data_IF_230925926832
#
_entry.id   IF_230925926832
#
_cell.length_a   1.000
_cell.length_b   1.000
_cell.length_c   1.000
_cell.angle_alpha   90.00
_cell.angle_beta   90.00
_cell.angle_gamma   90.00
#
_symmetry.space_group_name_H-M   'P 1'
#
loop_
_entity.id
_entity.type
_entity.pdbx_description
1 polymer ?
#
# COMPACT_ATOMS: atom_id res chain seq x y z
N UNK A 1 -11.23 10.91 -16.79
CA UNK A 1 -11.45 9.64 -16.84
C UNK A 1 -10.76 8.46 -18.20
N UNK A 2 -10.72 7.73 -17.80
CA UNK A 2 -10.06 6.54 -18.70
C UNK A 2 -10.97 5.16 -18.60
N UNK A 3 -11.57 5.38 -19.66
CA UNK A 3 -12.61 3.82 -19.84
C UNK A 3 -11.89 3.17 -21.06
N UNK A 4 -12.36 1.93 -20.63
CA UNK A 4 -11.76 0.87 -21.51
C UNK A 4 -13.31 -0.21 -21.55
N UNK A 5 -13.15 -0.34 -22.56
CA UNK A 5 -13.96 -1.79 -23.63
C UNK A 5 -13.47 -2.45 -24.62
N UNK A 6 -13.67 -3.62 -24.89
CA UNK A 6 -13.38 -4.83 -25.67
C UNK A 6 -14.03 -6.16 -25.38
N UNK A 7 -14.49 -6.73 -26.87
CA UNK A 7 -15.08 -7.84 -26.77
C UNK A 7 -14.36 -9.06 -26.13
N UNK A 8 -13.66 -9.19 -27.36
CA UNK A 8 -13.16 -10.62 -27.45
C UNK A 8 -11.42 -10.14 -27.05
N UNK A 9 -10.70 -9.74 -26.95
CA UNK A 9 -9.29 -9.27 -26.96
C UNK A 9 -9.29 -9.33 -25.35
N UNK A 10 -8.09 -10.04 -24.99
CA UNK A 10 -7.45 -10.00 -23.46
C UNK A 10 -6.42 -8.69 -23.65
N UNK A 11 -7.33 -7.96 -22.17
CA UNK A 11 -6.36 -7.04 -22.22
C UNK A 11 -5.61 -6.67 -20.67
N UNK A 12 -4.10 -6.77 -21.37
CA UNK A 12 -2.79 -6.67 -20.10
C UNK A 12 -2.77 -5.03 -19.35
N UNK A 13 -2.45 -4.26 -20.34
CA UNK A 13 -1.67 -2.85 -19.88
C UNK A 13 -2.34 -1.87 -20.73
N UNK A 14 -2.70 -0.59 -20.40
CA UNK A 14 -3.12 0.57 -20.89
C UNK A 14 -2.23 1.68 -20.85
N UNK A 15 -1.04 2.08 -21.62
CA UNK A 15 -0.22 3.35 -21.82
C UNK A 15 -0.51 4.53 -22.21
N UNK A 16 -0.22 5.62 -21.29
CA UNK A 16 -0.55 6.94 -22.24
C UNK A 16 0.60 7.73 -22.00
N UNK A 17 1.00 8.80 -22.90
CA UNK A 17 2.30 8.98 -22.75
C UNK A 17 1.83 10.54 -23.54
N UNK A 18 2.30 11.34 -22.64
CA UNK A 18 2.45 12.89 -22.66
C UNK A 18 3.66 13.55 -23.06
N UNK A 19 3.99 14.64 -24.26
CA UNK A 19 5.07 14.75 -24.73
C UNK A 19 5.00 15.98 -24.00
N UNK A 20 5.00 16.04 -22.52
CA UNK A 20 5.17 17.05 -20.83
C UNK A 20 6.14 16.97 -20.54
N UNK A 21 7.38 17.51 -21.00
CA UNK A 21 8.86 18.09 -20.93
C UNK A 21 9.02 17.83 -19.43
N UNK A 22 9.67 16.58 -18.33
CA UNK A 22 9.73 17.66 -17.14
C UNK A 22 11.22 18.12 -17.21
N UNK A 23 11.17 19.11 -16.15
CA UNK A 23 12.38 19.72 -16.18
C UNK A 23 13.53 19.07 -15.77
N UNK A 24 14.66 19.10 -16.31
CA UNK A 24 15.78 18.20 -15.58
C UNK A 24 16.88 18.16 -13.99
N UNK A 25 16.15 19.94 -13.95
CA UNK A 25 16.60 19.97 -12.56
C UNK A 25 15.42 20.24 -11.30
N UNK A 26 14.29 18.88 -11.66
CA UNK A 26 13.23 19.17 -11.25
C UNK A 26 13.85 18.26 -10.34
N UNK A 27 13.19 18.05 -8.97
CA UNK A 27 12.94 17.32 -7.83
C UNK A 27 11.64 16.24 -7.62
N UNK A 28 11.61 15.28 -7.71
CA UNK A 28 10.99 14.24 -7.87
C UNK A 28 10.20 13.55 -6.76
N UNK A 29 9.52 13.52 -5.99
CA UNK A 29 9.06 12.75 -5.37
C UNK A 29 7.93 11.79 -6.31
N UNK A 30 8.07 10.56 -5.58
CA UNK A 30 6.98 9.60 -5.96
C UNK A 30 5.99 8.34 -5.09
N UNK A 31 5.53 8.35 -5.60
CA UNK A 31 5.26 6.91 -4.59
C UNK A 31 5.72 5.50 -4.73
N UNK A 32 5.93 4.73 -3.68
CA UNK A 32 6.50 3.63 -3.54
C UNK A 32 5.47 2.56 -3.23
N UNK A 33 5.70 1.40 -3.77
CA UNK A 33 5.13 -0.16 -3.81
C UNK A 33 4.61 -0.01 -2.24
N UNK A 34 5.86 -0.48 -1.62
CA UNK A 34 6.17 -0.91 -0.50
C UNK A 34 6.78 0.61 0.44
N UNK A 35 6.44 1.09 1.44
CA UNK A 35 6.85 2.16 1.67
C UNK A 35 7.66 2.01 2.97
N UNK A 36 7.89 0.79 3.55
CA UNK A 36 8.91 0.22 4.27
C UNK A 36 10.11 0.23 3.40
N UNK A 37 9.94 -0.44 2.41
CA UNK A 37 11.26 -0.74 1.76
C UNK A 37 11.60 0.73 0.62
N UNK A 38 10.44 1.01 0.14
CA UNK A 38 10.52 2.20 -0.62
C UNK A 38 11.02 3.52 -0.33
N UNK A 39 11.66 4.04 -1.36
CA UNK A 39 12.34 5.11 -1.50
C UNK A 39 11.00 6.33 -1.83
N UNK A 40 11.32 7.20 -0.54
CA UNK A 40 10.15 8.47 -1.07
C UNK A 40 10.70 9.57 -0.47
N UNK A 41 11.95 9.92 -0.81
CA UNK A 41 13.04 11.08 -1.00
C UNK A 41 12.43 11.50 -2.21
N UNK A 42 13.18 13.05 -2.40
CA UNK A 42 12.87 13.90 -2.99
C UNK A 42 14.31 13.40 -4.40
N UNK A 43 14.30 13.06 -5.24
CA UNK A 43 15.42 12.80 -6.46
C UNK A 43 15.23 13.60 -7.97
N UNK A 44 16.25 12.81 -8.40
CA UNK A 44 16.50 13.82 -10.01
C UNK A 44 15.58 13.38 -10.84
N UNK A 45 15.53 13.69 -11.96
CA UNK A 45 14.52 13.07 -12.94
C UNK A 45 15.25 11.91 -13.34
N UNK A 46 13.96 10.49 -13.64
CA UNK A 46 14.92 8.80 -13.82
C UNK A 46 13.99 8.89 -14.69
N UNK A 47 13.78 8.51 -15.91
CA UNK A 47 12.80 7.46 -16.79
C UNK A 47 12.51 6.15 -16.36
N UNK A 48 13.87 5.84 -16.08
CA UNK A 48 13.40 4.58 -15.25
C UNK A 48 12.76 3.83 -14.11
N UNK A 49 12.62 5.17 -13.36
CA UNK A 49 11.77 4.93 -12.29
C UNK A 49 10.45 4.96 -11.99
N UNK A 50 10.12 3.75 -11.59
CA UNK A 50 7.96 3.29 -11.41
C UNK A 50 7.96 4.00 -10.30
N UNK A 51 6.59 5.17 -10.03
CA UNK A 51 6.29 5.75 -9.08
C UNK A 51 5.07 5.54 -9.33
N UNK A 52 4.29 4.28 -8.38
CA UNK A 52 2.96 4.15 -8.15
C UNK A 52 2.20 5.22 -7.95
N UNK A 53 0.79 4.98 -8.30
CA UNK A 53 -0.32 5.97 -8.26
C UNK A 53 -0.19 7.55 -8.36
N UNK A 54 0.96 8.04 -7.98
CA UNK A 54 1.52 9.92 -8.18
C UNK A 54 3.41 9.72 -8.03
N UNK A 55 2.77 11.11 -8.84
CA UNK A 55 4.29 11.70 -8.36
C UNK A 55 4.10 13.22 -8.82
N UNK A 56 5.11 14.02 -7.95
CA UNK A 56 5.20 15.31 -7.73
C UNK A 56 6.81 16.04 -8.38
N UNK A 57 6.77 16.94 -9.09
CA UNK A 57 8.43 17.59 -9.56
C UNK A 57 8.14 18.78 -8.99
N UNK A 58 8.74 18.96 -8.18
CA UNK A 58 9.53 20.55 -7.98
C UNK A 58 10.52 21.38 -8.33
N UNK A 59 10.21 22.67 -8.97
CA UNK A 59 11.22 23.19 -9.86
C UNK A 59 11.15 24.74 -9.14
N UNK A 60 12.17 25.31 -8.65
CA UNK A 60 11.72 27.02 -7.61
C UNK A 60 10.82 27.17 -7.31
N UNK A 61 9.84 27.27 -7.32
CA UNK A 61 8.76 27.28 -6.56
C UNK A 61 7.81 26.88 -6.59
N UNK A 62 7.97 26.69 -7.84
CA UNK A 62 6.75 25.90 -8.49
C UNK A 62 6.41 24.09 -8.39
N UNK A 63 5.81 23.33 -8.02
CA UNK A 63 5.73 22.18 -7.56
C UNK A 63 3.96 22.00 -8.85
N UNK A 64 3.96 20.71 -9.46
CA UNK A 64 3.27 19.64 -10.36
C UNK A 64 3.24 18.77 -9.82
N UNK A 65 1.97 18.20 -9.47
CA UNK A 65 1.86 16.58 -9.17
C UNK A 65 0.93 16.00 -10.36
N UNK A 66 1.25 14.81 -11.11
CA UNK A 66 0.28 13.88 -11.63
C UNK A 66 0.03 12.49 -11.14
N UNK A 67 -1.59 12.72 -10.92
CA UNK A 67 -1.59 10.98 -9.94
C UNK A 67 -2.87 10.49 -10.67
N UNK A 68 -3.38 9.24 -9.99
CA UNK A 68 -4.22 8.71 -10.20
C UNK A 68 -5.36 9.18 -8.86
N UNK A 69 -6.94 9.47 -8.95
CA UNK A 69 -7.80 9.38 -8.14
C UNK A 69 -7.73 7.93 -7.12
N UNK A 70 -8.29 8.10 -5.93
CA UNK A 70 -8.11 6.86 -5.02
C UNK A 70 -9.15 5.83 -5.59
N UNK A 71 -9.05 4.48 -5.40
CA UNK A 71 -9.85 3.03 -6.06
C UNK A 71 -9.79 3.33 -7.27
N UNK A 72 -8.53 3.07 -8.47
CA UNK A 72 -8.86 2.58 -10.12
C UNK A 72 -8.89 1.19 -9.77
N UNK A 73 -9.24 0.86 -11.00
CA UNK A 73 -9.73 -0.85 -11.30
C UNK A 73 -8.50 -1.03 -12.00
N UNK A 74 -7.29 -0.44 -12.05
CA UNK A 74 -6.18 -0.70 -12.57
C UNK A 74 -4.85 -0.49 -11.75
N UNK A 75 -3.67 -1.56 -11.73
CA UNK A 75 -2.40 -0.67 -11.04
C UNK A 75 -1.72 0.05 -11.71
N UNK A 76 -1.27 1.32 -11.51
CA UNK A 76 -0.97 2.14 -12.11
C UNK A 76 0.05 2.91 -11.57
N UNK A 77 0.72 3.40 -12.34
CA UNK A 77 2.14 3.45 -12.23
C UNK A 77 2.95 4.78 -13.25
N UNK A 78 3.70 5.49 -12.64
CA UNK A 78 4.30 6.91 -13.37
C UNK A 78 5.47 6.80 -13.66
N UNK A 79 6.34 7.36 -15.09
CA UNK A 79 7.93 7.50 -15.28
C UNK A 79 7.66 8.39 -15.73
N UNK A 80 8.52 9.44 -15.71
CA UNK A 80 8.42 11.21 -16.48
C UNK A 80 10.15 10.77 -16.66
N UNK A 81 10.69 11.65 -17.64
CA UNK A 81 11.64 11.92 -18.46
C UNK A 81 11.75 13.21 -18.86
N UNK A 82 12.76 13.74 -19.42
CA UNK A 82 12.91 15.09 -20.11
C UNK A 82 12.21 15.21 -21.10
N UNK A 83 11.28 14.10 -21.92
CA UNK A 83 10.64 14.38 -22.95
C UNK A 83 9.30 14.21 -22.56
N UNK A 84 8.87 13.83 -21.32
CA UNK A 84 7.53 13.74 -21.31
C UNK A 84 7.15 12.58 -20.03
N UNK A 85 5.86 12.58 -19.55
CA UNK A 85 5.52 11.25 -18.70
C UNK A 85 4.43 10.41 -19.39
N UNK A 86 5.41 9.07 -18.72
CA UNK A 86 4.07 8.09 -19.37
C UNK A 86 3.24 7.38 -17.91
N UNK A 87 1.82 7.12 -17.78
CA UNK A 87 1.23 6.93 -17.37
C UNK A 87 0.93 5.32 -17.60
N UNK A 88 0.96 4.21 -16.60
CA UNK A 88 1.01 2.88 -17.21
C UNK A 88 -0.32 2.30 -16.28
N UNK A 89 -1.53 1.75 -17.10
CA UNK A 89 -2.39 1.05 -16.18
C UNK A 89 -2.79 -0.72 -16.18
N UNK A 90 -1.96 -1.66 -15.53
CA UNK A 90 -1.69 -2.89 -15.29
C UNK A 90 -3.54 -2.96 -14.82
N UNK A 91 -4.10 -3.56 -15.44
CA UNK A 91 -5.18 -4.43 -15.66
C UNK A 91 -6.00 -5.86 -15.30
N UNK A 92 -4.28 -6.60 -15.44
CA UNK A 92 -4.45 -7.72 -15.28
C UNK A 92 -4.41 -8.63 -14.25
N UNK A 93 -4.49 -7.99 -13.05
CA UNK A 93 -4.62 -8.38 -11.72
C UNK A 93 -3.66 -9.80 -11.37
N UNK A 94 -2.43 -9.89 -11.86
CA UNK A 94 -1.41 -11.19 -11.79
C UNK A 94 -1.95 -11.91 -12.76
N UNK A 95 -2.97 -11.99 -13.49
CA UNK A 95 -3.41 -12.73 -14.68
C UNK A 95 -2.69 -12.32 -16.05
N UNK A 96 -3.14 -13.33 -17.16
CA UNK A 96 -2.64 -13.14 -18.54
C UNK A 96 -3.15 -12.37 -19.22
N UNK A 97 -3.90 -11.91 -18.75
CA UNK A 97 -5.05 -10.46 -19.30
C UNK A 97 -6.61 -10.67 -19.01
N UNK A 98 -7.73 -9.84 -19.20
CA UNK A 98 -8.78 -9.26 -18.82
C UNK A 98 -9.70 -9.29 -20.15
N UNK A 99 -10.19 -10.56 -19.30
CA UNK A 99 -11.51 -10.31 -20.92
C UNK A 99 -12.65 -9.66 -20.27
N UNK A 100 -13.10 -8.35 -20.71
CA UNK A 100 -14.20 -7.80 -20.67
C UNK A 100 -15.70 -8.26 -21.14
N UNK A 101 -15.58 -8.91 -22.37
CA UNK A 101 -16.99 -9.21 -22.57
C UNK A 101 -17.93 -8.28 -22.90
N UNK A 102 -17.60 -7.16 -23.53
CA UNK A 102 -18.41 -5.90 -23.89
C UNK A 102 -18.70 -5.05 -22.73
N UNK A 103 -18.22 -5.62 -21.26
CA UNK A 103 -18.35 -4.39 -20.26
C UNK A 103 -17.38 -3.55 -20.40
N UNK A 104 -17.40 -2.38 -20.10
CA UNK A 104 -17.13 -1.24 -19.37
C UNK A 104 -16.28 -1.15 -18.26
N UNK A 105 -15.36 -0.79 -18.39
CA UNK A 105 -14.26 -0.48 -17.06
C UNK A 105 -13.19 0.97 -16.91
N UNK A 106 -13.84 1.54 -15.78
CA UNK A 106 -13.14 2.48 -15.65
C UNK A 106 -11.78 2.30 -15.18
N UNK A 107 -10.76 2.39 -15.94
CA UNK A 107 -9.17 1.83 -15.30
C UNK A 107 -9.00 2.75 -14.21
N UNK A 108 -9.03 4.04 -14.27
CA UNK A 108 -8.67 5.39 -13.60
C UNK A 108 -9.46 6.49 -14.30
N UNK A 109 -9.27 7.39 -13.03
CA UNK A 109 -9.46 8.76 -13.01
C UNK A 109 -8.38 9.28 -13.02
N UNK A 110 -7.61 10.29 -14.25
CA UNK A 110 -6.34 10.79 -13.92
C UNK A 110 -6.73 12.47 -13.67
N UNK A 111 -5.68 12.95 -12.50
CA UNK A 111 -5.67 14.10 -12.17
C UNK A 111 -4.26 14.91 -12.01
N UNK A 112 -4.47 16.20 -11.87
CA UNK A 112 -3.09 17.23 -12.06
C UNK A 112 -3.29 18.53 -11.79
N UNK A 113 -2.10 18.83 -10.98
CA UNK A 113 -2.23 20.24 -10.12
C UNK A 113 -1.02 20.71 -10.00
N UNK A 114 -0.73 21.74 -10.12
CA UNK A 114 -0.06 22.66 -10.33
C UNK A 114 0.12 23.86 -9.02
N UNK A 115 1.06 23.95 -8.14
CA UNK A 115 0.91 24.83 -7.18
C UNK A 115 2.30 25.88 -7.53
N UNK A 116 2.22 27.34 -7.36
CA UNK A 116 3.41 28.45 -6.90
C UNK A 116 2.98 29.33 -5.57
N UNK A 117 5.05 28.98 -5.20
CA UNK A 117 4.69 29.85 -3.94
C UNK A 117 4.77 29.16 -2.62
N UNK A 118 4.33 27.99 -3.19
CA UNK A 118 3.77 27.16 -1.51
C UNK A 118 4.76 26.26 -1.29
N UNK A 119 5.18 25.45 0.14
CA UNK A 119 6.19 24.87 0.30
C UNK A 119 5.74 22.94 -0.47
N UNK A 120 6.56 22.64 -0.44
CA UNK A 120 6.52 21.64 -1.28
C UNK A 120 5.62 20.08 -0.51
N UNK A 121 6.12 19.96 0.99
CA UNK A 121 5.13 19.79 2.16
C UNK A 121 3.58 20.04 2.02
N UNK A 122 3.45 21.08 1.68
CA UNK A 122 2.00 21.73 1.78
C UNK A 122 1.39 21.40 0.38
N UNK A 123 2.08 21.37 -0.85
CA UNK A 123 1.79 21.10 -2.42
C UNK A 123 1.41 19.80 -2.14
N UNK A 124 1.98 18.88 -1.50
CA UNK A 124 1.89 17.58 -1.38
C UNK A 124 0.41 16.77 -0.57
N UNK A 125 0.37 17.51 0.53
CA UNK A 125 -0.74 17.59 0.99
C UNK A 125 -2.37 18.03 0.27
N UNK A 126 -2.21 19.37 -0.49
CA UNK A 126 -3.42 19.44 -1.55
C UNK A 126 -3.03 18.62 -1.90
N UNK A 127 -2.31 18.26 -2.99
CA UNK A 127 -2.42 17.06 -4.18
C UNK A 127 -3.15 15.82 -3.36
N UNK A 128 -2.92 15.24 -2.15
CA UNK A 128 -3.52 14.13 -1.49
C UNK A 128 -4.89 14.34 -1.75
N UNK A 129 -5.30 15.74 -0.94
CA UNK A 129 -7.24 16.21 -1.68
C UNK A 129 -7.57 16.13 -2.72
N UNK A 130 -6.85 16.28 -4.10
CA UNK A 130 -7.27 15.91 -5.32
C UNK A 130 -7.14 14.82 -5.65
N UNK A 131 -6.65 13.98 -5.21
CA UNK A 131 -6.42 12.54 -5.59
C UNK A 131 -7.62 11.71 -4.30
N UNK A 132 -7.94 12.27 -3.10
CA UNK A 132 -8.96 11.63 -2.49
C UNK A 132 -9.58 12.42 -1.71
N UNK A 133 -10.97 12.99 -2.36
CA UNK A 133 -11.88 14.08 -1.79
C UNK A 133 -12.93 13.43 -1.04
N UNK A 134 -12.81 12.21 0.00
CA UNK A 134 -13.50 12.09 0.56
C UNK A 134 -12.32 10.62 1.67
N UNK A 135 -11.38 10.93 2.30
CA UNK A 135 -11.05 10.33 3.37
C UNK A 135 -11.53 9.37 3.82
N UNK A 136 -11.29 8.74 4.67
CA UNK A 136 -11.74 7.63 5.44
C UNK A 136 -10.27 7.53 6.41
N UNK A 137 -10.62 8.36 7.67
CA UNK A 137 -9.90 8.67 8.94
C UNK A 137 -9.90 7.62 9.90
N UNK A 138 -9.39 7.13 10.56
CA UNK A 138 -9.53 6.37 12.08
C UNK A 138 -9.69 7.55 12.83
N UNK A 139 -11.00 7.19 13.74
CA UNK A 139 -11.54 8.08 14.72
C UNK A 139 -10.55 8.41 15.86
N UNK A 140 -9.29 7.36 16.17
CA UNK A 140 -7.84 7.65 16.88
C UNK A 140 -6.81 7.33 16.06
N UNK A 141 -5.71 7.78 16.28
CA UNK A 141 -4.49 7.43 16.04
C UNK A 141 -4.25 5.87 15.95
N UNK A 142 -3.80 5.09 15.15
CA UNK A 142 -3.13 4.50 15.09
C UNK A 142 -1.67 4.13 15.42
N UNK A 143 -1.35 2.94 16.24
CA UNK A 143 0.05 3.02 17.13
C UNK A 143 -0.31 1.66 17.31
N UNK A 144 1.48 0.88 18.07
CA UNK A 144 1.53 -0.39 18.39
C UNK A 144 2.71 -0.64 18.09
N UNK A 145 3.00 -2.43 18.33
CA UNK A 145 3.91 -3.01 18.35
C UNK A 145 3.62 -4.00 17.24
N UNK A 146 4.87 -4.49 16.36
CA UNK A 146 4.50 -5.91 15.27
C UNK A 146 5.87 -6.45 15.16
N UNK A 147 5.33 -8.17 15.59
CA UNK A 147 6.68 -8.73 16.09
C UNK A 147 7.80 -9.21 14.40
N UNK A 148 7.44 -8.54 13.69
CA UNK A 148 7.93 -9.25 12.61
C UNK A 148 9.72 -8.91 12.37
N UNK A 149 10.19 -7.80 12.03
CA UNK A 149 11.47 -7.40 12.56
C UNK A 149 12.57 -7.93 13.33
N UNK A 150 11.91 -8.97 14.37
CA UNK A 150 12.98 -9.48 15.39
C UNK A 150 13.19 -11.13 15.27
N UNK A 151 11.88 -11.70 14.96
CA UNK A 151 10.80 -12.96 15.30
C UNK A 151 11.56 -13.80 13.88
N UNK A 152 10.76 -12.60 12.64
CA UNK A 152 10.87 -13.20 11.33
C UNK A 152 9.74 -14.79 10.89
N UNK A 153 8.84 -14.61 11.41
CA UNK A 153 8.24 -15.82 11.59
C UNK A 153 8.38 -17.09 12.48
N UNK A 154 9.85 -16.85 13.44
CA UNK A 154 9.84 -17.84 14.29
C UNK A 154 9.50 -17.33 15.88
N UNK A 155 8.14 -17.10 16.02
CA UNK A 155 7.20 -16.34 16.90
C UNK A 155 5.77 -17.18 17.43
N UNK A 156 5.48 -17.20 18.73
CA UNK A 156 4.80 -17.99 19.54
C UNK A 156 3.97 -16.81 20.00
N UNK A 157 2.66 -17.97 20.78
CA UNK A 157 1.70 -16.83 21.43
C UNK A 157 1.94 -16.52 23.09
N UNK A 158 3.57 -17.22 23.57
CA UNK A 158 4.29 -16.67 24.41
C UNK A 158 4.70 -15.17 24.33
N UNK A 159 5.44 -15.56 23.17
CA UNK A 159 6.46 -14.09 22.81
C UNK A 159 5.39 -12.77 22.21
N UNK A 160 4.51 -12.98 21.98
CA UNK A 160 3.81 -12.01 21.49
C UNK A 160 2.78 -11.57 23.50
N UNK A 161 2.45 -12.45 23.97
CA UNK A 161 2.29 -11.63 25.34
C UNK A 161 3.24 -11.34 26.26
N UNK A 162 4.58 -11.59 26.02
CA UNK A 162 5.62 -10.71 26.52
C UNK A 162 5.52 -9.55 26.17
N UNK A 163 6.01 -8.86 24.75
CA UNK A 163 5.58 -8.09 24.01
C UNK A 163 4.59 -7.17 24.66
N UNK A 164 3.44 -7.71 24.58
CA UNK A 164 2.10 -6.90 25.01
C UNK A 164 2.65 -6.45 26.52
N UNK A 165 3.33 -7.07 27.40
CA UNK A 165 3.45 -6.57 28.49
C UNK A 165 4.59 -5.54 28.02
N UNK A 166 5.29 -5.47 27.37
CA UNK A 166 6.17 -4.24 27.22
C UNK A 166 5.28 -3.22 26.60
N UNK A 167 4.87 -3.07 25.65
CA UNK A 167 3.78 -2.41 24.97
C UNK A 167 3.03 -1.48 25.88
N UNK A 168 2.34 -2.30 26.49
CA UNK A 168 1.34 -1.77 27.65
C UNK A 168 2.05 -1.14 28.86
N UNK A 169 3.77 -1.27 29.30
CA UNK A 169 3.93 -0.47 30.10
C UNK A 169 4.74 0.42 29.68
N UNK A 170 4.99 0.81 28.21
CA UNK A 170 5.17 2.19 27.04
C UNK A 170 4.28 3.07 27.44
N UNK A 171 2.84 2.22 26.33
CA UNK A 171 1.98 3.18 26.78
C UNK A 171 1.16 3.48 27.81
N UNK A 172 1.54 3.59 29.62
CA UNK A 172 1.03 4.00 30.63
C UNK A 172 0.64 5.19 30.62
N UNK A 173 -0.79 5.46 30.64
CA UNK A 173 -0.91 6.88 31.18
C UNK A 173 -1.52 7.08 29.62
N UNK A 174 -1.71 6.69 28.45
CA UNK A 174 -1.81 6.83 27.08
C UNK A 174 -3.99 6.23 27.28
N UNK A 175 -4.76 7.32 27.19
CA UNK A 175 -6.10 7.01 26.46
C UNK A 175 -6.51 5.84 26.00
N UNK A 176 -5.80 6.30 24.55
CA UNK A 176 -5.87 5.30 23.35
C UNK A 176 -4.91 4.06 23.37
N UNK A 177 -5.60 3.06 24.00
CA UNK A 177 -5.34 1.90 23.87
C UNK A 177 -3.90 1.24 22.37
N UNK A 178 -2.85 0.70 22.24
CA UNK A 178 -2.42 0.53 21.19
C UNK A 178 -2.31 -0.71 20.81
N UNK A 179 -2.21 -0.97 19.28
CA UNK A 179 -1.75 -2.30 18.84
C UNK A 179 -0.87 -2.91 19.00
N UNK A 180 -1.06 -4.85 19.22
CA UNK A 180 -0.37 -5.89 19.41
C UNK A 180 -0.46 -6.69 18.01
N UNK A 181 0.12 -6.20 16.85
CA UNK A 181 -0.01 -7.20 15.62
C UNK A 181 1.03 -8.42 15.29
N UNK A 182 -0.23 -9.84 15.52
CA UNK A 182 1.13 -10.50 15.30
C UNK A 182 0.78 -10.81 13.65
N UNK A 183 2.30 -10.72 13.14
CA UNK A 183 2.78 -11.02 12.07
C UNK A 183 2.89 -12.16 11.15
N UNK A 184 3.33 -12.38 10.17
CA UNK A 184 3.06 -14.08 9.45
C UNK A 184 3.62 -14.72 10.04
N UNK A 185 3.06 -16.18 9.58
CA UNK A 185 3.44 -17.04 10.36
C UNK A 185 2.92 -17.93 11.84
N UNK A 186 1.84 -17.26 11.54
CA UNK A 186 1.29 -17.90 12.69
C UNK A 186 -0.19 -18.59 12.56
N UNK A 187 -0.39 -18.91 10.96
CA UNK A 187 -1.38 -20.02 10.18
C UNK A 187 -0.69 -21.33 10.42
N UNK A 188 -2.00 -22.12 9.85
CA UNK A 188 -1.77 -23.42 9.76
C UNK A 188 -1.00 -23.26 7.96
N UNK A 189 -0.43 -24.51 8.13
CA UNK A 189 0.90 -24.98 7.12
C UNK A 189 1.86 -23.91 6.93
N UNK A 190 2.04 -22.92 7.24
CA UNK A 190 3.18 -22.20 7.61
C UNK A 190 4.73 -22.66 7.45
N UNK A 191 5.26 -22.68 6.26
CA UNK A 191 6.62 -23.36 5.94
C UNK A 191 7.52 -22.17 5.66
N UNK A 192 8.81 -21.90 6.34
CA UNK A 192 9.92 -20.98 5.92
C UNK A 192 10.39 -21.04 4.64
N UNK A 193 10.39 -21.93 4.02
CA UNK A 193 10.60 -22.54 2.60
C UNK A 193 9.90 -22.78 2.02
N UNK A 194 8.71 -22.07 2.14
CA UNK A 194 7.55 -22.36 1.18
C UNK A 194 6.53 -21.25 0.81
N UNK A 195 5.62 -21.42 0.00
CA UNK A 195 5.05 -19.85 -0.14
C UNK A 195 4.01 -20.04 0.99
N UNK A 196 3.67 -18.77 1.42
CA UNK A 196 3.07 -18.98 2.57
C UNK A 196 1.68 -18.30 2.04
N UNK A 197 0.43 -18.64 1.48
CA UNK A 197 -0.86 -18.03 1.14
C UNK A 197 -1.90 -19.01 1.85
N UNK A 198 -1.96 -19.11 3.04
CA UNK A 198 -3.03 -19.55 4.09
C UNK A 198 -3.43 -20.92 4.02
N UNK A 199 -4.05 -21.79 4.54
CA UNK A 199 -5.77 -20.82 5.10
C UNK A 199 -5.39 -20.05 6.15
N UNK A 200 -6.50 -18.75 6.16
CA UNK A 200 -6.43 -17.69 7.61
C UNK A 200 -7.24 -17.61 8.42
N UNK A 201 -7.72 -19.38 8.67
CA UNK A 201 -8.49 -19.43 9.63
C UNK A 201 -7.91 -20.21 10.74
N UNK A 202 -7.18 -20.73 10.71
CA UNK A 202 -6.19 -21.62 11.91
C UNK A 202 -5.03 -20.99 12.53
N UNK A 203 -4.74 -21.09 13.91
CA UNK A 203 -3.21 -20.80 14.00
C UNK A 203 -3.02 -22.17 13.69
N UNK A 204 -1.21 -22.09 13.89
CA UNK A 204 -0.61 -23.41 14.12
C UNK A 204 -0.30 -24.15 15.42
N UNK A 205 0.85 -24.95 15.57
CA UNK A 205 1.07 -24.98 17.07
C UNK A 205 1.25 -24.36 17.79
N UNK A 206 2.21 -23.14 17.59
CA UNK A 206 2.64 -21.92 18.07
C UNK A 206 1.73 -20.60 18.78
N UNK A 207 0.64 -21.29 17.81
CA UNK A 207 -0.97 -20.06 18.09
C UNK A 207 -1.95 -21.27 18.18
N UNK A 208 -2.18 -21.87 19.21
CA UNK A 208 -3.04 -22.88 19.16
C UNK A 208 -4.77 -22.65 18.77
N UNK A 209 -4.97 -21.58 19.80
CA UNK A 209 -6.29 -20.39 19.94
C UNK A 209 -6.02 -19.36 19.76
N UNK A 210 -6.44 -18.61 17.99
CA UNK A 210 -5.94 -17.18 17.60
C UNK A 210 -7.36 -16.79 18.46
N UNK A 211 -8.47 -17.06 18.50
CA UNK A 211 -9.42 -16.34 19.77
C UNK A 211 -9.10 -16.42 21.21
N UNK A 212 -8.68 -17.12 21.32
CA UNK A 212 -7.78 -17.10 23.44
C UNK A 212 -7.04 -16.08 23.22
N UNK A 213 -6.20 -16.20 22.59
CA UNK A 213 -4.88 -15.00 22.73
C UNK A 213 -5.44 -13.79 22.21
N UNK A 214 -6.56 -13.51 21.09
CA UNK A 214 -7.08 -11.94 21.01
C UNK A 214 -7.90 -11.66 22.10
N UNK A 215 -8.36 -12.66 23.16
CA UNK A 215 -9.29 -11.88 23.99
C UNK A 215 -7.78 -11.40 25.28
N UNK A 216 -7.31 -12.10 25.39
CA UNK A 216 -5.66 -12.14 26.47
C UNK A 216 -4.67 -10.72 26.02
N UNK A 217 -4.99 -10.20 24.51
CA UNK A 217 -4.61 -8.78 24.51
C UNK A 217 -5.38 -7.72 24.49
N UNK A 218 -6.69 -8.13 24.40
CA UNK A 218 -7.34 -7.22 24.55
C UNK A 218 -7.99 -6.76 26.90
N UNK A 219 -7.76 -7.99 27.05
CA UNK A 219 -7.57 -7.90 28.75
C UNK A 219 -6.19 -7.26 29.20
N UNK A 220 -5.19 -7.55 28.91
CA UNK A 220 -3.94 -6.71 28.82
C UNK A 220 -3.80 -5.87 28.55
N UNK A 221 -5.15 -4.67 28.08
CA UNK A 221 -5.15 -3.48 27.21
C UNK A 221 -4.59 -3.14 25.90
N UNK A 222 -4.50 -3.68 25.61
CA UNK A 222 -4.42 -3.47 24.20
C UNK A 222 -5.70 -4.20 22.93
N UNK A 223 -5.32 -3.51 21.67
CA UNK A 223 -5.69 -3.84 20.77
C UNK A 223 -5.24 -5.07 19.55
N UNK A 224 -5.91 -6.13 19.87
CA UNK A 224 -5.07 -7.02 18.93
C UNK A 224 -5.40 -7.10 17.71
N UNK A 225 -3.71 -7.11 16.66
CA UNK A 225 -4.04 -6.72 15.29
C UNK A 225 -3.35 -8.40 14.62
N UNK A 226 -3.58 -8.27 13.67
CA UNK A 226 -3.25 -9.74 12.59
C UNK A 226 -2.86 -9.48 11.18
N UNK A 227 -1.60 -9.82 10.61
CA UNK A 227 -1.55 -9.75 9.29
C UNK A 227 -1.79 -11.04 8.62
N UNK A 228 -1.94 -10.63 7.48
CA UNK A 228 -2.84 -11.56 6.31
C UNK A 228 -2.86 -10.87 5.33
N UNK A 229 -2.28 -12.34 3.83
CA UNK A 229 -2.57 -11.61 2.51
C UNK A 229 -3.97 -12.35 1.87
N UNK A 230 -5.05 -11.44 2.13
CA UNK A 230 -6.03 -12.06 1.80
C UNK A 230 -6.50 -12.31 0.60
N UNK A 231 -5.59 -12.09 -0.86
CA UNK A 231 -5.80 -12.39 -2.18
C UNK A 231 -4.75 -13.17 -2.48
N UNK A 232 -4.14 -13.93 -1.70
CA UNK A 232 -3.42 -15.00 -1.71
C UNK A 232 -3.52 -16.55 -0.60
N UNK A 233 -4.10 -17.57 -1.57
CA UNK A 233 -4.26 -18.24 -0.95
C UNK A 233 -3.82 -20.13 -1.81
N UNK A 234 -3.50 -20.53 -1.03
CA UNK A 234 -2.65 -22.28 -1.69
C UNK A 234 -4.24 -22.09 -2.11
N UNK A 235 -3.90 -23.55 -3.67
CA UNK A 235 -4.68 -24.24 -4.17
C UNK A 235 -5.92 -25.18 -3.56
N UNK A 236 -5.23 -25.74 -2.27
CA UNK A 236 -6.18 -26.53 -1.65
C UNK A 236 -7.21 -25.63 -0.69
N UNK A 237 -7.26 -24.26 -0.83
CA UNK A 237 -7.92 -23.77 0.11
C UNK A 237 -9.10 -22.95 -0.45
N UNK A 238 -9.16 -23.08 -1.90
CA UNK A 238 -10.55 -22.58 -3.02
C UNK A 238 -11.30 -23.77 -3.38
#
# INVERSE_FOLDING_TARGET
EVWLTADQTKVKTIKFRWNTPVNKKSRILGGSWERTYGDVDWKGVSGSRFMPWYFLAAVGETVTGYGVKVRPSAMCFWQADTRGITLVMDVRCGGIGVQLSGRKLRAAQIVAMQTEGMGTFESAREFCKVMCTDPIFPDYPVYGSNNWYYAYGDSSEEEILQDTDYIVELTKGVDNPPYMVIDDCWQEHHRLDEYNGGPWKKGNIKFPDMGALAKKLEEKGVRPGIWVRFLLNEEETI
#
